data_IF_893749776721
#
_entry.id   IF_893749776721
#
_cell.length_a   1.000
_cell.length_b   1.000
_cell.length_c   1.000
_cell.angle_alpha   90.00
_cell.angle_beta   90.00
_cell.angle_gamma   90.00
#
_symmetry.space_group_name_H-M   'P 1'
#
loop_
_entity.id
_entity.type
_entity.pdbx_description
1 polymer ?
#
# COMPACT_ATOMS: atom_id res chain seq x y z
N UNK A 1 -38.78 7.98 16.65
CA UNK A 1 -37.69 7.66 16.01
C UNK A 1 -38.72 7.97 14.45
N UNK A 2 -39.79 7.82 13.95
CA UNK A 2 -40.34 8.31 12.73
C UNK A 2 -39.73 9.59 12.17
N UNK A 3 -39.78 10.58 12.77
CA UNK A 3 -39.37 12.06 12.14
C UNK A 3 -38.30 12.17 11.39
N UNK A 4 -36.95 11.53 11.50
CA UNK A 4 -35.79 12.00 11.33
C UNK A 4 -35.28 10.95 9.82
N UNK A 5 -36.48 10.09 9.75
CA UNK A 5 -36.50 9.31 8.11
C UNK A 5 -37.19 10.77 6.90
N UNK A 6 -37.87 11.17 7.41
CA UNK A 6 -38.38 12.41 6.58
C UNK A 6 -37.26 13.61 5.99
N UNK A 7 -37.11 13.77 6.57
CA UNK A 7 -35.83 15.16 7.05
C UNK A 7 -34.44 14.65 6.11
N UNK A 8 -34.36 13.24 6.22
CA UNK A 8 -32.61 12.68 5.58
C UNK A 8 -33.06 11.44 5.03
N UNK A 9 -33.90 11.67 4.15
CA UNK A 9 -34.01 9.94 3.04
C UNK A 9 -33.13 9.74 3.00
N UNK A 10 -32.86 8.31 2.85
CA UNK A 10 -31.60 7.46 2.59
C UNK A 10 -31.15 7.36 1.32
N UNK A 11 -30.25 8.73 0.77
CA UNK A 11 -29.73 8.65 -0.87
C UNK A 11 -28.99 7.27 -1.22
N UNK A 12 -29.10 6.67 -1.98
CA UNK A 12 -29.03 5.77 -2.61
C UNK A 12 -27.57 6.42 -2.96
N UNK A 13 -26.81 5.82 -3.01
CA UNK A 13 -24.82 5.81 -2.50
C UNK A 13 -25.20 6.16 -4.31
N UNK A 14 -24.78 6.71 -5.16
CA UNK A 14 -24.32 6.96 -6.78
C UNK A 14 -23.03 6.23 -6.91
N UNK A 15 -22.84 4.80 -6.96
CA UNK A 15 -22.11 3.72 -7.28
C UNK A 15 -21.54 4.50 -9.15
N UNK A 16 -21.99 5.10 -9.61
CA UNK A 16 -21.81 5.18 -11.59
C UNK A 16 -20.90 5.35 -11.44
N UNK A 17 -20.07 6.59 -10.90
CA UNK A 17 -18.32 6.93 -10.95
C UNK A 17 -17.33 5.75 -10.57
N UNK A 18 -17.76 4.98 -9.36
CA UNK A 18 -16.55 3.77 -8.93
C UNK A 18 -16.65 2.77 -9.79
N UNK A 19 -17.99 2.70 -10.54
CA UNK A 19 -17.89 1.20 -10.94
C UNK A 19 -17.74 1.82 -12.93
N UNK A 20 -18.02 3.08 -13.21
CA UNK A 20 -17.58 3.23 -14.41
C UNK A 20 -15.88 3.35 -14.40
N UNK A 21 -15.30 3.74 -13.60
CA UNK A 21 -13.37 3.65 -13.24
C UNK A 21 -13.22 2.71 -13.32
N UNK A 22 -14.02 1.67 -12.53
CA UNK A 22 -13.40 0.06 -12.70
C UNK A 22 -13.88 -0.81 -13.73
N UNK A 23 -14.87 -0.24 -14.18
CA UNK A 23 -15.11 -1.11 -15.99
C UNK A 23 -14.23 -0.41 -16.84
N UNK A 24 -13.30 1.43 -16.80
CA UNK A 24 -12.56 1.39 -17.86
C UNK A 24 -11.05 1.16 -17.24
N UNK A 25 -10.91 0.27 -16.35
CA UNK A 25 -9.66 -0.27 -16.04
C UNK A 25 -9.63 -1.61 -16.10
N UNK A 26 -10.68 -2.25 -16.42
CA UNK A 26 -10.58 -3.35 -16.98
C UNK A 26 -10.77 -3.41 -18.57
N UNK A 27 -11.47 -2.68 -18.93
CA UNK A 27 -11.61 -2.53 -20.11
C UNK A 27 -10.06 -2.25 -20.85
N UNK A 28 -9.26 -1.44 -20.21
CA UNK A 28 -7.85 -0.68 -20.20
C UNK A 28 -6.82 -2.10 -20.07
N UNK A 29 -6.95 -2.79 -18.84
CA UNK A 29 -6.71 -3.77 -18.96
C UNK A 29 -6.50 -5.09 -19.93
N UNK A 30 -7.69 -5.12 -20.25
CA UNK A 30 -7.99 -6.19 -21.56
C UNK A 30 -7.09 -5.69 -22.80
N UNK A 31 -7.34 -4.38 -23.04
CA UNK A 31 -6.73 -3.81 -24.68
C UNK A 31 -5.14 -3.66 -24.14
N UNK A 32 -4.49 -4.10 -22.87
CA UNK A 32 -2.93 -4.29 -23.31
C UNK A 32 -2.66 -5.78 -23.25
N UNK A 33 -3.96 -6.36 -23.84
CA UNK A 33 -3.03 -7.86 -23.81
C UNK A 33 -3.06 -8.15 -25.45
N UNK A 34 -2.71 -7.03 -26.57
CA UNK A 34 -2.28 -7.07 -28.10
C UNK A 34 -1.14 -8.02 -27.94
N UNK A 35 -0.61 -8.51 -28.73
CA UNK A 35 1.05 -9.28 -28.72
C UNK A 35 1.88 -7.60 -28.89
N UNK A 36 2.97 -7.74 -28.97
CA UNK A 36 3.76 -6.13 -29.18
C UNK A 36 3.91 -5.84 -30.49
N UNK A 37 3.45 -5.09 -30.99
CA UNK A 37 3.85 -4.87 -32.40
C UNK A 37 5.26 -4.03 -31.77
N UNK A 38 6.43 -4.37 -32.68
CA UNK A 38 7.85 -3.53 -32.42
C UNK A 38 7.30 -2.81 -33.23
N UNK A 39 7.37 -1.66 -32.40
CA UNK A 39 7.04 -0.07 -33.36
C UNK A 39 9.10 0.18 -33.03
N UNK A 40 9.38 0.44 -33.54
CA UNK A 40 11.27 1.14 -33.80
C UNK A 40 10.85 2.34 -33.93
N UNK A 41 11.78 2.89 -32.38
CA UNK A 41 11.60 4.84 -32.52
C UNK A 41 12.73 4.99 -33.33
N UNK A 42 13.14 6.23 -34.04
CA UNK A 42 14.47 6.19 -34.84
C UNK A 42 15.24 6.87 -33.16
N UNK A 43 16.39 6.64 -33.45
CA UNK A 43 17.99 6.69 -32.40
C UNK A 43 17.83 8.25 -32.33
N UNK A 44 18.04 9.27 -31.92
CA UNK A 44 18.97 9.91 -31.85
C UNK A 44 19.79 10.03 -30.60
N UNK A 45 21.32 10.28 -30.47
CA UNK A 45 22.01 11.05 -29.62
C UNK A 45 22.31 11.49 -28.13
N UNK A 46 24.14 10.50 -28.05
CA UNK A 46 24.89 10.42 -27.40
C UNK A 46 24.56 9.49 -26.26
N UNK A 47 25.65 9.04 -25.47
CA UNK A 47 27.11 9.03 -25.43
C UNK A 47 27.35 7.29 -25.80
N UNK A 48 28.49 6.83 -26.73
CA UNK A 48 29.47 5.74 -26.49
C UNK A 48 31.00 6.24 -26.42
N UNK A 49 31.73 5.73 -25.31
CA UNK A 49 33.21 5.45 -25.99
C UNK A 49 33.21 4.21 -26.45
N UNK A 50 34.46 4.10 -27.39
CA UNK A 50 34.69 2.89 -28.04
C UNK A 50 35.49 1.98 -27.47
N UNK A 51 35.09 0.69 -27.58
CA UNK A 51 36.16 -0.68 -27.84
C UNK A 51 35.62 -1.38 -28.78
N UNK A 52 36.88 -1.34 -29.69
CA UNK A 52 36.63 -2.28 -30.82
C UNK A 52 37.40 -3.70 -30.38
N UNK A 53 36.62 -4.78 -30.52
CA UNK A 53 37.41 -5.91 -31.17
C UNK A 53 36.14 -6.97 -31.61
N UNK A 54 36.66 -7.47 -32.52
CA UNK A 54 35.93 -8.53 -33.15
C UNK A 54 35.21 -9.62 -32.49
N UNK A 55 33.74 -9.58 -32.66
CA UNK A 55 33.21 -11.29 -31.96
C UNK A 55 32.68 -11.60 -33.39
N UNK A 56 33.37 -12.60 -33.63
CA UNK A 56 32.55 -13.85 -34.37
C UNK A 56 31.28 -14.35 -34.08
N UNK A 57 30.14 -14.33 -34.83
CA UNK A 57 28.71 -14.75 -34.59
C UNK A 57 29.03 -16.44 -34.21
N UNK A 58 28.08 -16.64 -32.62
CA UNK A 58 26.87 -17.19 -31.87
C UNK A 58 27.09 -16.92 -30.71
N UNK A 59 26.62 -16.51 -30.31
CA UNK A 59 25.61 -15.34 -29.06
C UNK A 59 24.48 -16.98 -29.10
N UNK A 60 24.41 -17.97 -28.07
CA UNK A 60 23.70 -18.10 -27.95
C UNK A 60 22.06 -17.59 -27.64
N UNK A 61 20.90 -17.59 -28.38
CA UNK A 61 20.00 -17.00 -28.57
C UNK A 61 19.09 -17.53 -26.45
N UNK A 62 19.84 -18.66 -26.66
CA UNK A 62 19.17 -19.32 -24.76
C UNK A 62 19.80 -18.51 -24.08
N UNK A 63 20.55 -17.58 -23.98
CA UNK A 63 21.27 -16.87 -23.21
C UNK A 63 20.17 -15.14 -22.77
N UNK A 64 19.54 -14.55 -24.51
CA UNK A 64 19.23 -13.37 -24.45
C UNK A 64 17.58 -13.97 -24.10
N UNK A 65 16.82 -15.00 -24.37
CA UNK A 65 15.40 -15.68 -23.86
C UNK A 65 15.50 -14.92 -22.18
N UNK A 66 16.72 -15.82 -21.50
CA UNK A 66 16.36 -15.67 -19.95
C UNK A 66 16.02 -14.12 -19.27
N UNK A 67 17.36 -13.22 -19.96
CA UNK A 67 17.64 -11.83 -19.70
C UNK A 67 16.09 -10.92 -20.04
N UNK A 68 15.63 -11.22 -20.92
CA UNK A 68 14.04 -10.73 -21.85
C UNK A 68 13.05 -11.27 -20.99
N UNK A 69 13.36 -12.34 -20.30
CA UNK A 69 12.04 -12.61 -19.20
C UNK A 69 12.52 -12.27 -17.90
N UNK A 70 13.53 -12.20 -17.55
CA UNK A 70 13.61 -11.39 -15.95
C UNK A 70 13.39 -9.96 -15.86
N UNK A 71 13.85 -8.74 -17.24
CA UNK A 71 13.30 -7.78 -17.22
C UNK A 71 11.80 -7.92 -17.34
N UNK A 72 10.76 -8.22 -18.14
CA UNK A 72 9.33 -8.64 -17.94
C UNK A 72 8.68 -8.36 -17.06
N UNK A 73 8.86 -9.91 -16.21
CA UNK A 73 9.14 -10.38 -14.97
C UNK A 73 9.36 -9.03 -14.03
N UNK A 74 10.13 -8.08 -13.81
CA UNK A 74 10.64 -7.19 -12.95
C UNK A 74 9.73 -5.58 -13.14
N UNK A 75 8.97 -6.14 -14.82
CA UNK A 75 8.51 -4.70 -14.86
C UNK A 75 7.07 -5.23 -14.22
N UNK A 76 6.72 -6.28 -14.60
CA UNK A 76 5.52 -6.76 -14.18
C UNK A 76 5.06 -6.19 -12.82
N UNK A 77 6.20 -6.55 -11.77
CA UNK A 77 6.08 -6.80 -10.41
C UNK A 77 6.48 -5.65 -10.19
N UNK A 78 6.68 -4.15 -10.87
CA UNK A 78 6.86 -3.05 -10.31
C UNK A 78 5.59 -2.07 -10.90
N UNK A 79 4.84 -2.62 -11.51
CA UNK A 79 3.79 -2.23 -12.09
C UNK A 79 2.55 -2.70 -10.80
N UNK A 80 2.54 -4.10 -10.31
CA UNK A 80 1.85 -4.72 -9.32
C UNK A 80 1.74 -4.02 -8.23
N UNK A 81 3.00 -3.39 -8.08
CA UNK A 81 3.54 -2.93 -6.44
C UNK A 81 3.02 -1.29 -6.92
N UNK A 82 3.12 -0.89 -7.67
CA UNK A 82 2.25 0.50 -8.37
C UNK A 82 0.81 0.81 -8.02
N UNK A 83 0.33 -0.10 -8.64
CA UNK A 83 -1.04 -0.51 -8.51
C UNK A 83 -1.04 -0.74 -7.19
N UNK A 84 -1.17 -1.46 -5.98
CA UNK A 84 -0.98 -1.86 -4.66
C UNK A 84 -0.99 -0.63 -4.23
N UNK A 85 -0.31 0.57 -4.57
CA UNK A 85 0.39 1.81 -3.74
C UNK A 85 -1.24 2.74 -3.75
N UNK A 86 -1.45 2.69 -5.32
CA UNK A 86 -2.61 3.60 -5.66
C UNK A 86 -4.07 2.70 -4.65
N UNK A 87 -3.67 1.80 -4.69
CA UNK A 87 -5.02 1.01 -4.21
C UNK A 87 -5.14 1.74 -2.79
N UNK A 88 -3.42 1.59 -2.27
CA UNK A 88 -3.61 2.12 -0.67
C UNK A 88 -3.79 3.52 -0.36
N UNK A 89 -4.04 4.21 -1.45
CA UNK A 89 -4.18 5.59 -1.40
C UNK A 89 -5.76 5.71 -1.92
N UNK A 90 -6.26 5.19 -1.87
CA UNK A 90 -7.61 5.09 -2.43
C UNK A 90 -8.27 4.69 -1.32
N UNK A 91 -8.10 3.59 -0.80
CA UNK A 91 -8.74 3.09 0.47
C UNK A 91 -8.68 4.08 2.21
N UNK A 92 -6.79 4.20 1.91
CA UNK A 92 -6.64 5.19 3.17
C UNK A 92 -7.16 6.62 3.36
N UNK A 93 -7.46 7.27 2.32
CA UNK A 93 -7.99 8.47 2.09
C UNK A 93 -9.77 8.02 2.64
N UNK A 94 -10.27 8.05 2.80
CA UNK A 94 -11.92 7.75 3.01
C UNK A 94 -11.79 6.85 4.47
N UNK A 95 -11.08 6.08 4.76
CA UNK A 95 -10.94 5.74 5.81
C UNK A 95 -10.43 6.85 7.14
N UNK A 96 -9.69 7.60 6.69
CA UNK A 96 -8.95 8.96 7.66
C UNK A 96 -9.94 10.08 7.55
N UNK A 97 -10.91 9.91 6.38
CA UNK A 97 -12.17 11.10 6.38
C UNK A 97 -13.21 10.56 7.51
N UNK A 98 -13.27 9.37 7.65
CA UNK A 98 -14.15 8.52 8.39
C UNK A 98 -13.64 9.03 9.68
N UNK A 99 -12.78 8.33 9.72
CA UNK A 99 -11.92 8.75 11.43
C UNK A 99 -12.01 10.22 11.83
N UNK A 100 -11.78 11.40 10.94
CA UNK A 100 -11.69 12.49 11.49
C UNK A 100 -13.48 12.72 11.94
N UNK A 101 -14.21 12.67 11.03
CA UNK A 101 -16.03 12.78 10.68
C UNK A 101 -16.17 12.38 12.15
N UNK A 102 -15.72 11.02 12.74
CA UNK A 102 -16.04 10.45 14.32
C UNK A 102 -15.46 11.18 15.11
N UNK A 103 -14.11 11.30 14.88
CA UNK A 103 -13.41 12.50 16.13
C UNK A 103 -14.53 13.86 15.96
N UNK A 104 -14.58 14.51 15.34
CA UNK A 104 -15.94 15.39 15.40
C UNK A 104 -17.16 15.50 15.99
N UNK A 105 -17.81 14.19 15.65
CA UNK A 105 -18.93 13.85 16.54
C UNK A 105 -18.99 13.56 18.07
N UNK A 106 -17.26 12.83 18.31
CA UNK A 106 -17.44 12.60 19.96
C UNK A 106 -16.95 13.73 20.45
N UNK A 107 -16.31 15.33 19.88
CA UNK A 107 -16.17 15.75 20.47
C UNK A 107 -17.45 16.86 20.83
N UNK A 108 -18.32 16.81 20.17
CA UNK A 108 -19.48 17.47 20.07
C UNK A 108 -20.39 16.80 21.28
N UNK A 109 -20.87 18.19 22.25
CA UNK A 109 -21.43 17.58 23.53
C UNK A 109 -22.74 17.19 23.05
N UNK A 110 -23.80 16.20 24.23
CA UNK A 110 -24.78 15.86 24.22
C UNK A 110 -25.12 14.73 23.42
N UNK A 111 -24.19 14.03 23.47
CA UNK A 111 -24.15 12.40 22.24
C UNK A 111 -24.71 11.55 23.54
N UNK A 112 -25.77 10.42 23.25
CA UNK A 112 -25.77 9.34 24.74
C UNK A 112 -24.72 8.59 23.86
N UNK A 113 -24.27 8.13 25.45
CA UNK A 113 -22.92 7.24 25.47
C UNK A 113 -23.08 6.00 24.77
N UNK A 114 -24.00 5.40 24.11
CA UNK A 114 -23.91 3.77 23.67
C UNK A 114 -23.09 4.31 21.84
N UNK A 115 -24.15 5.83 21.52
CA UNK A 115 -23.75 6.19 20.46
C UNK A 115 -21.95 6.84 20.15
N UNK A 116 -21.52 7.38 21.57
CA UNK A 116 -20.06 7.61 21.56
C UNK A 116 -19.30 6.10 21.54
N UNK A 117 -19.69 5.33 22.10
CA UNK A 117 -18.96 3.77 22.30
C UNK A 117 -18.96 3.22 21.15
N UNK A 118 -19.79 3.84 20.02
CA UNK A 118 -19.77 3.13 18.68
C UNK A 118 -19.05 4.09 17.50
N UNK A 119 -18.93 5.47 17.85
CA UNK A 119 -18.33 6.19 17.46
C UNK A 119 -16.93 5.98 17.44
N UNK A 120 -15.93 5.76 18.43
CA UNK A 120 -15.07 5.24 19.46
C UNK A 120 -14.50 3.48 18.30
N UNK A 121 -15.37 2.83 18.58
CA UNK A 121 -15.10 1.73 17.71
C UNK A 121 -15.13 1.81 16.28
N UNK A 122 -15.83 2.37 15.43
CA UNK A 122 -15.70 3.36 14.11
C UNK A 122 -14.11 3.60 13.59
N UNK A 123 -13.64 4.61 14.87
CA UNK A 123 -12.44 5.21 15.13
C UNK A 123 -11.38 4.39 15.26
N UNK A 124 -11.52 3.32 15.99
CA UNK A 124 -10.18 2.59 15.88
C UNK A 124 -10.53 1.15 15.19
N UNK A 125 -11.45 1.17 14.06
CA UNK A 125 -11.43 -0.02 13.17
C UNK A 125 -10.64 0.85 11.83
N UNK A 126 -11.17 1.93 11.77
CA UNK A 126 -10.54 2.61 10.59
C UNK A 126 -9.08 2.57 11.06
N UNK A 127 -8.56 2.91 12.40
CA UNK A 127 -7.03 3.12 12.52
C UNK A 127 -6.38 2.05 11.91
N UNK A 128 -7.03 0.57 12.51
CA UNK A 128 -6.18 -1.19 12.43
C UNK A 128 -6.27 -1.14 11.41
N UNK A 129 -7.24 -0.49 9.76
CA UNK A 129 -7.31 -0.78 8.53
C UNK A 129 -6.50 0.12 8.16
N UNK A 130 -6.15 1.29 8.58
CA UNK A 130 -5.10 2.13 7.88
C UNK A 130 -3.76 1.61 8.32
N UNK A 131 -3.45 0.84 9.20
CA UNK A 131 -2.47 0.20 10.05
C UNK A 131 -1.79 -0.84 8.88
N UNK A 132 -2.74 -2.25 9.05
CA UNK A 132 -2.93 -2.94 8.43
C UNK A 132 -2.42 -2.78 6.69
N UNK A 133 -2.89 -1.96 5.91
CA UNK A 133 -2.74 -1.73 4.18
C UNK A 133 -1.27 -0.84 4.82
N UNK A 134 -0.68 0.14 6.06
CA UNK A 134 0.74 0.10 5.83
C UNK A 134 1.79 -0.82 6.19
N UNK A 135 1.26 -2.14 6.93
CA UNK A 135 1.84 -3.40 6.94
C UNK A 135 2.17 -3.89 5.67
N UNK A 136 1.10 -4.36 4.71
CA UNK A 136 1.46 -5.24 3.72
C UNK A 136 1.74 -4.34 3.21
N UNK A 137 2.02 -2.95 2.43
CA UNK A 137 3.34 -2.30 1.73
C UNK A 137 4.17 -2.47 2.36
N UNK A 138 4.63 -2.31 3.68
CA UNK A 138 6.14 -2.55 4.13
C UNK A 138 6.63 -4.01 3.58
N UNK A 139 5.74 -4.93 3.72
CA UNK A 139 6.19 -6.03 3.86
C UNK A 139 6.07 -6.48 1.98
N UNK A 140 5.42 -5.53 0.94
CA UNK A 140 5.98 -6.10 -0.17
C UNK A 140 6.86 -5.81 -0.45
N UNK A 141 7.07 -4.23 -0.35
CA UNK A 141 8.32 -3.18 -0.38
C UNK A 141 9.59 -3.93 -0.44
N UNK A 142 9.93 -4.87 0.91
CA UNK A 142 10.65 -5.45 0.98
C UNK A 142 10.88 -6.90 0.41
N UNK A 143 10.01 -7.08 -0.05
CA UNK A 143 10.01 -8.55 -0.98
C UNK A 143 10.62 -8.07 -2.62
N UNK A 144 10.22 -7.16 -2.81
CA UNK A 144 10.07 -6.51 -3.98
C UNK A 144 11.68 -5.50 -4.51
N UNK A 145 12.18 -5.28 -3.43
CA UNK A 145 13.38 -4.67 -3.12
C UNK A 145 14.50 -5.49 -3.43
N UNK A 146 15.29 -5.31 -3.97
CA UNK A 146 16.67 -6.31 -4.08
C UNK A 146 17.45 -6.41 -3.59
N UNK A 147 18.12 -7.28 -2.61
CA UNK A 147 18.89 -6.94 -1.08
C UNK A 147 20.12 -5.91 -1.45
N UNK A 148 20.34 -6.03 -2.56
CA UNK A 148 22.01 -5.02 -2.72
C UNK A 148 21.24 -3.42 -2.50
N UNK A 149 20.36 -3.08 -2.61
CA UNK A 149 19.73 -1.31 -2.66
C UNK A 149 19.42 -1.23 -1.46
N UNK A 150 19.06 -2.32 -0.55
CA UNK A 150 18.65 -1.58 1.42
C UNK A 150 20.15 -1.54 1.61
N UNK A 151 20.57 -0.45 1.74
CA UNK A 151 21.65 0.56 2.31
C UNK A 151 20.95 0.95 4.17
N UNK A 152 21.06 -0.33 4.31
CA UNK A 152 20.66 0.58 6.10
C UNK A 152 22.04 0.56 6.72
N UNK A 153 21.72 1.88 7.26
CA UNK A 153 22.65 2.68 8.37
C UNK A 153 22.98 1.61 9.56
N UNK A 154 23.58 0.92 9.83
CA UNK A 154 23.93 0.22 10.89
C UNK A 154 23.85 1.71 12.24
N UNK A 155 23.52 1.37 13.45
CA UNK A 155 23.30 2.63 14.43
C UNK A 155 23.43 1.82 15.48
N UNK A 156 23.83 2.02 16.67
CA UNK A 156 24.30 1.03 17.58
C UNK A 156 22.99 1.50 18.69
N UNK A 157 22.19 0.60 19.12
CA UNK A 157 20.84 0.98 19.37
C UNK A 157 20.57 -0.30 21.19
N UNK A 158 20.30 0.85 22.34
CA UNK A 158 19.70 0.21 23.28
C UNK A 158 18.91 -0.63 23.21
N UNK A 159 18.63 -1.87 23.53
CA UNK A 159 17.37 -2.77 23.53
C UNK A 159 16.38 -1.98 24.84
N UNK A 160 17.34 -1.44 25.53
CA UNK A 160 16.66 -0.88 27.48
C UNK A 160 15.93 -0.25 26.83
N UNK A 161 16.45 1.05 26.39
CA UNK A 161 15.83 2.33 25.62
C UNK A 161 14.78 2.00 24.39
N UNK A 162 14.87 1.07 23.66
CA UNK A 162 13.64 0.37 22.76
C UNK A 162 12.57 0.04 23.33
N UNK A 163 13.13 -0.78 24.12
CA UNK A 163 11.86 -1.57 24.90
C UNK A 163 11.24 -0.16 25.99
N UNK A 164 11.90 1.00 26.27
CA UNK A 164 11.06 1.50 27.06
C UNK A 164 10.69 2.47 26.57
N UNK A 165 10.86 3.04 25.18
CA UNK A 165 10.05 3.78 24.11
C UNK A 165 8.67 2.83 23.81
N UNK A 166 8.52 1.42 23.95
CA UNK A 166 8.00 0.67 23.59
C UNK A 166 6.49 0.37 24.08
N UNK A 167 6.95 -0.03 25.65
CA UNK A 167 6.49 -0.65 26.50
C UNK A 167 4.45 -0.10 26.98
N UNK A 168 4.75 1.60 26.65
CA UNK A 168 3.80 2.11 26.98
C UNK A 168 2.56 1.82 25.99
N UNK A 169 3.28 2.02 24.94
CA UNK A 169 1.76 1.64 23.89
C UNK A 169 1.82 -0.03 23.66
N UNK A 170 2.57 -1.09 24.31
CA UNK A 170 2.14 -2.54 24.34
C UNK A 170 1.59 -2.72 25.17
N UNK A 171 1.69 -1.92 26.56
CA UNK A 171 0.52 -1.97 27.87
C UNK A 171 -0.84 -1.79 27.15
N UNK A 172 -1.09 -0.63 26.51
CA UNK A 172 -2.63 -0.40 26.24
C UNK A 172 -3.25 -1.34 24.98
N UNK A 173 -2.38 -1.98 24.38
CA UNK A 173 -2.87 -3.39 23.63
C UNK A 173 -3.16 -4.41 23.92
N UNK A 174 -2.29 -5.14 25.52
CA UNK A 174 -2.20 -5.94 25.84
C UNK A 174 -3.72 -6.04 27.12
N UNK A 175 -3.90 -4.62 27.98
CA UNK A 175 -5.19 -4.55 28.71
C UNK A 175 -6.08 -4.60 27.72
N UNK A 176 -6.20 -4.31 26.53
CA UNK A 176 -7.49 -4.33 25.56
C UNK A 176 -7.93 -5.64 25.38
N UNK A 177 -6.74 -6.49 25.36
CA UNK A 177 -7.04 -7.76 24.72
C UNK A 177 -6.70 -8.93 26.34
N UNK A 178 -6.70 -8.37 27.34
CA UNK A 178 -6.31 -9.22 28.37
C UNK A 178 -5.19 -10.08 28.45
N UNK A 179 -3.98 -9.66 27.94
CA UNK A 179 -2.80 -10.25 27.72
C UNK A 179 -1.90 -9.93 28.73
N UNK A 180 -1.15 -10.96 29.78
CA UNK A 180 0.23 -10.44 30.45
C UNK A 180 1.37 -10.21 29.88
N UNK A 181 2.63 -9.67 29.44
CA UNK A 181 3.30 -9.29 28.55
C UNK A 181 4.78 -9.53 29.43
N UNK A 182 5.67 -9.92 29.83
CA UNK A 182 6.71 -9.95 30.52
C UNK A 182 7.89 -9.84 30.08
N UNK A 183 8.83 -9.02 29.95
CA UNK A 183 10.35 -8.77 29.33
C UNK A 183 11.17 -8.96 30.35
N UNK A 184 12.22 -10.59 30.01
CA UNK A 184 13.53 -10.02 30.73
C UNK A 184 14.73 -9.77 30.14
N UNK A 185 14.89 -8.59 29.90
CA UNK A 185 16.19 -8.03 28.93
C UNK A 185 17.53 -8.35 29.98
N UNK A 186 18.60 -9.03 29.52
CA UNK A 186 19.82 -9.36 29.39
C UNK A 186 20.55 -8.04 30.24
#
# INVERSE_FOLDING_TARGET
MKQWLQEFPPIASDYRWPMQFSRRLLDLSAQLNEPSVVVDLPTEDYWEPAVGKDIDSKLDASVLHSRLTDKRSEKQTAHDVELLKAIAHEIRTPLATIKTLTQLLIRKKGLPEDVVRRLESIQQECTQQIDRFSLIFRAIELTTTPSASLSYSLTALSLQQLFAQKMARWETILERRSLDFDVAIP
#
